data_IF_645155253384
#
_entry.id   IF_645155253384
#
_cell.length_a   1.000
_cell.length_b   1.000
_cell.length_c   1.000
_cell.angle_alpha   90.00
_cell.angle_beta   90.00
_cell.angle_gamma   90.00
#
_symmetry.space_group_name_H-M   'P 1'
#
loop_
_entity.id
_entity.type
_entity.pdbx_description
1 polymer ?
2 non-polymer ?
3 water ?
#
# COMPACT_ATOMS: atom_id res chain seq x y z
N UNK A 1 20.99 15.37 -2.78
CA UNK A 1 20.35 15.78 -4.10
C UNK A 1 18.97 16.43 -3.91
N UNK A 2 18.62 16.77 -2.66
CA UNK A 2 17.38 17.62 -2.62
C UNK A 2 17.61 18.98 -3.28
N UNK A 3 16.64 19.45 -4.01
CA UNK A 3 16.69 20.73 -4.62
C UNK A 3 16.43 21.71 -3.49
N UNK A 4 17.22 22.79 -3.41
CA UNK A 4 17.19 23.72 -2.27
C UNK A 4 16.55 25.04 -2.66
N UNK A 5 16.25 25.24 -3.95
CA UNK A 5 15.48 26.41 -4.34
C UNK A 5 13.95 26.14 -4.14
N UNK A 6 13.11 27.18 -4.24
CA UNK A 6 11.67 27.05 -3.93
C UNK A 6 10.92 26.09 -4.90
N UNK A 7 10.16 25.15 -4.34
CA UNK A 7 9.34 24.20 -5.11
C UNK A 7 8.44 24.93 -6.15
N UNK A 8 7.93 26.10 -5.76
CA UNK A 8 6.99 26.82 -6.60
C UNK A 8 7.71 27.49 -7.81
N UNK A 9 9.06 27.50 -7.82
CA UNK A 9 9.77 27.80 -9.10
C UNK A 9 9.48 26.72 -10.15
N UNK A 10 9.38 25.46 -9.77
CA UNK A 10 9.05 24.38 -10.74
C UNK A 10 7.58 23.91 -10.85
N UNK A 11 6.83 24.09 -9.78
CA UNK A 11 5.46 23.51 -9.60
C UNK A 11 4.43 24.53 -9.28
N UNK A 12 3.25 24.41 -9.90
CA UNK A 12 2.12 25.27 -9.52
C UNK A 12 1.32 24.51 -8.48
N UNK A 13 1.23 25.06 -7.29
CA UNK A 13 0.50 24.40 -6.19
C UNK A 13 -1.03 24.68 -6.23
N UNK A 14 -1.83 23.66 -5.94
CA UNK A 14 -3.29 23.82 -5.75
C UNK A 14 -3.64 24.02 -4.27
N UNK A 15 -4.72 24.75 -3.99
CA UNK A 15 -5.30 24.78 -2.63
C UNK A 15 -6.15 23.51 -2.37
N UNK A 16 -5.86 22.45 -3.15
CA UNK A 16 -6.68 21.23 -3.29
C UNK A 16 -5.94 19.95 -2.80
N UNK A 17 -6.51 19.32 -1.77
CA UNK A 17 -5.86 18.25 -1.01
C UNK A 17 -6.19 16.87 -1.63
N UNK A 18 -5.29 15.90 -1.49
CA UNK A 18 -5.48 14.48 -1.91
C UNK A 18 -5.22 13.52 -0.69
N UNK A 19 -5.36 14.05 0.54
CA UNK A 19 -5.18 13.27 1.79
C UNK A 19 -4.04 13.65 2.75
N UNK A 20 -3.95 12.92 3.88
CA UNK A 20 -2.89 13.07 4.92
C UNK A 20 -2.17 11.72 5.32
N UNK A 21 -0.83 11.78 5.48
CA UNK A 21 -0.02 10.65 6.02
C UNK A 21 -0.03 10.57 7.56
N UNK A 22 1.12 10.22 8.15
CA UNK A 22 1.40 10.55 9.58
C UNK A 22 2.42 11.72 9.63
N UNK A 23 3.39 11.72 8.68
CA UNK A 23 4.38 12.80 8.52
C UNK A 23 3.84 14.00 7.69
N UNK A 24 2.86 13.77 6.79
CA UNK A 24 2.52 14.80 5.79
C UNK A 24 1.22 14.76 4.98
N UNK A 25 0.61 15.94 4.85
CA UNK A 25 -0.50 16.17 3.90
C UNK A 25 -0.05 16.04 2.45
N UNK A 26 -0.96 15.53 1.60
CA UNK A 26 -0.69 15.35 0.15
C UNK A 26 -1.55 16.32 -0.65
N UNK A 27 -0.90 17.13 -1.47
CA UNK A 27 -1.57 18.11 -2.32
C UNK A 27 -1.32 17.89 -3.84
N UNK A 28 -2.20 18.39 -4.67
CA UNK A 28 -2.07 18.28 -6.10
C UNK A 28 -1.24 19.45 -6.59
N UNK A 29 -0.42 19.22 -7.61
CA UNK A 29 0.35 20.28 -8.21
C UNK A 29 0.60 20.03 -9.70
N UNK A 30 1.03 21.05 -10.43
CA UNK A 30 1.35 20.88 -11.85
C UNK A 30 2.77 21.32 -12.17
N UNK A 31 3.48 20.46 -12.84
CA UNK A 31 4.80 20.86 -13.34
C UNK A 31 4.72 22.05 -14.30
N UNK A 32 5.47 23.11 -14.01
CA UNK A 32 5.42 24.34 -14.80
C UNK A 32 5.92 24.23 -16.21
N UNK A 33 6.86 23.31 -16.48
CA UNK A 33 7.46 23.21 -17.85
C UNK A 33 6.58 22.32 -18.69
N UNK A 34 6.17 21.17 -18.17
CA UNK A 34 5.27 20.25 -18.88
C UNK A 34 3.80 20.39 -18.42
N UNK A 35 2.88 19.70 -19.04
CA UNK A 35 1.50 19.71 -18.41
C UNK A 35 1.33 19.18 -16.95
N UNK A 36 2.24 18.30 -16.56
CA UNK A 36 1.94 17.19 -15.76
C UNK A 36 1.40 17.52 -14.36
N UNK A 37 0.27 16.89 -14.07
CA UNK A 37 -0.27 16.84 -12.74
C UNK A 37 0.55 15.83 -11.94
N UNK A 38 0.93 16.25 -10.72
CA UNK A 38 1.69 15.45 -9.77
C UNK A 38 1.08 15.61 -8.35
N UNK A 39 1.65 14.87 -7.38
CA UNK A 39 1.17 14.91 -5.99
C UNK A 39 2.34 15.40 -5.14
N UNK A 40 2.06 16.28 -4.18
CA UNK A 40 3.14 16.83 -3.35
C UNK A 40 2.87 16.46 -1.87
N UNK A 41 3.84 15.77 -1.28
CA UNK A 41 3.75 15.45 0.15
C UNK A 41 4.63 16.40 0.98
N UNK A 42 4.01 17.14 1.89
CA UNK A 42 4.75 18.06 2.73
C UNK A 42 5.15 17.40 4.04
N UNK A 43 6.46 17.28 4.25
CA UNK A 43 6.98 16.84 5.58
C UNK A 43 7.77 17.95 6.30
N UNK A 44 7.50 18.19 7.55
CA UNK A 44 8.32 19.13 8.34
C UNK A 44 9.58 18.40 8.64
N UNK A 45 10.74 19.07 8.49
CA UNK A 45 12.05 18.41 8.71
C UNK A 45 12.13 17.79 10.07
N UNK A 46 12.80 16.65 10.15
CA UNK A 46 12.98 15.85 11.39
C UNK A 46 13.72 14.59 10.99
N UNK A 47 14.44 13.97 11.94
CA UNK A 47 15.00 12.66 11.63
C UNK A 47 14.07 11.73 10.84
N UNK A 48 12.80 11.58 11.24
CA UNK A 48 11.84 10.67 10.59
C UNK A 48 11.54 11.04 9.19
N UNK A 49 11.31 12.34 8.98
CA UNK A 49 11.03 12.89 7.70
C UNK A 49 12.16 12.55 6.78
N UNK A 50 13.39 12.77 7.24
CA UNK A 50 14.60 12.40 6.49
C UNK A 50 14.68 10.91 6.11
N UNK A 51 14.38 9.99 7.03
CA UNK A 51 14.38 8.54 6.73
C UNK A 51 13.27 8.21 5.78
N UNK A 52 12.06 8.77 6.00
CA UNK A 52 11.01 8.60 5.00
C UNK A 52 11.51 8.93 3.59
N UNK A 53 12.15 10.10 3.43
CA UNK A 53 12.58 10.45 2.05
C UNK A 53 13.68 9.49 1.52
N UNK A 54 14.65 9.19 2.38
CA UNK A 54 15.67 8.22 2.11
C UNK A 54 15.09 6.82 1.62
N UNK A 55 14.10 6.31 2.36
CA UNK A 55 13.53 5.00 2.07
C UNK A 55 12.71 5.01 0.81
N UNK A 56 11.90 6.04 0.62
CA UNK A 56 11.12 6.16 -0.56
C UNK A 56 12.03 6.37 -1.80
N UNK A 57 13.04 7.23 -1.71
CA UNK A 57 14.06 7.40 -2.76
C UNK A 57 14.60 6.07 -3.18
N UNK A 58 15.11 5.26 -2.27
CA UNK A 58 15.69 3.93 -2.62
C UNK A 58 14.69 3.03 -3.33
N UNK A 59 13.41 3.04 -2.90
CA UNK A 59 12.38 2.21 -3.43
C UNK A 59 11.84 2.69 -4.76
N UNK A 60 11.91 4.01 -4.99
CA UNK A 60 11.35 4.63 -6.16
C UNK A 60 11.74 4.10 -7.58
N UNK A 61 12.69 3.26 -7.79
CA UNK A 61 12.63 2.57 -9.21
C UNK A 61 11.92 1.23 -9.36
N UNK A 62 11.53 0.67 -8.22
CA UNK A 62 11.06 -0.66 -8.13
C UNK A 62 9.70 -0.91 -8.68
N UNK A 63 9.35 -2.16 -8.86
CA UNK A 63 8.06 -2.45 -9.40
C UNK A 63 6.92 -2.20 -8.41
N UNK A 64 5.85 -1.58 -8.89
CA UNK A 64 4.63 -1.35 -8.17
C UNK A 64 4.88 -0.51 -6.91
N UNK A 65 5.76 0.46 -7.05
CA UNK A 65 6.07 1.47 -5.99
C UNK A 65 5.86 2.85 -6.60
N UNK A 66 5.06 3.71 -5.93
CA UNK A 66 4.86 5.11 -6.34
C UNK A 66 6.23 5.82 -6.50
N UNK A 67 6.47 6.43 -7.68
CA UNK A 67 7.78 6.97 -8.07
C UNK A 67 7.83 8.36 -7.52
N UNK A 68 8.94 8.73 -6.91
CA UNK A 68 9.28 10.16 -6.73
C UNK A 68 9.93 10.85 -7.94
N UNK A 69 9.54 12.08 -8.18
CA UNK A 69 10.03 12.78 -9.33
C UNK A 69 11.13 13.76 -8.89
N UNK A 70 11.03 14.32 -7.68
CA UNK A 70 11.91 15.42 -7.21
C UNK A 70 11.66 15.52 -5.68
N UNK A 71 12.65 16.03 -4.97
CA UNK A 71 12.58 16.33 -3.57
C UNK A 71 13.14 17.71 -3.38
N UNK A 72 12.43 18.52 -2.61
CA UNK A 72 12.84 19.88 -2.28
C UNK A 72 13.07 20.03 -0.79
N UNK A 73 14.01 20.88 -0.43
CA UNK A 73 14.22 21.30 0.95
C UNK A 73 13.99 22.82 0.94
N UNK A 74 12.90 23.27 1.58
CA UNK A 74 12.44 24.64 1.47
C UNK A 74 12.12 25.14 2.83
N UNK A 75 11.97 26.44 2.97
CA UNK A 75 11.38 26.98 4.22
C UNK A 75 9.91 27.24 3.98
N UNK A 76 9.03 26.94 4.93
CA UNK A 76 7.60 27.18 4.73
C UNK A 76 7.00 27.72 6.04
N UNK A 77 6.56 28.98 5.97
CA UNK A 77 6.19 29.74 7.18
C UNK A 77 7.27 29.61 8.24
N UNK A 78 8.54 29.74 7.80
CA UNK A 78 9.69 29.72 8.71
C UNK A 78 10.07 28.41 9.35
N UNK A 79 9.53 27.31 8.85
CA UNK A 79 9.94 25.97 9.27
C UNK A 79 10.62 25.29 8.11
N UNK A 80 11.67 24.51 8.35
CA UNK A 80 12.24 23.63 7.31
C UNK A 80 11.24 22.58 6.98
N UNK A 81 11.12 22.30 5.69
CA UNK A 81 10.20 21.31 5.14
C UNK A 81 10.89 20.55 4.06
N UNK A 82 10.48 19.31 3.88
CA UNK A 82 10.89 18.47 2.78
C UNK A 82 9.64 18.22 1.95
N UNK A 83 9.77 18.34 0.66
CA UNK A 83 8.61 18.22 -0.22
C UNK A 83 8.93 17.11 -1.21
N UNK A 84 8.18 16.01 -1.13
CA UNK A 84 8.31 14.84 -2.02
C UNK A 84 7.25 15.03 -3.11
N UNK A 85 7.71 15.17 -4.33
CA UNK A 85 6.87 15.25 -5.53
C UNK A 85 6.89 13.88 -6.16
N UNK A 86 5.69 13.30 -6.28
CA UNK A 86 5.38 11.92 -6.71
C UNK A 86 4.53 11.99 -7.97
N UNK A 87 4.53 10.90 -8.75
CA UNK A 87 3.60 10.76 -9.82
C UNK A 87 2.18 10.82 -9.23
N UNK A 88 1.28 11.45 -9.95
CA UNK A 88 -0.14 11.48 -9.64
C UNK A 88 -0.81 10.13 -9.77
N UNK A 89 -1.25 9.54 -8.64
CA UNK A 89 -2.06 8.30 -8.64
C UNK A 89 -3.57 8.53 -8.69
N UNK A 90 -4.07 8.98 -9.84
CA UNK A 90 -5.46 9.43 -9.95
C UNK A 90 -6.51 8.34 -10.05
N UNK A 91 -6.07 7.09 -10.12
CA UNK A 91 -6.95 5.95 -10.05
C UNK A 91 -7.44 5.75 -8.63
N UNK A 92 -6.73 6.33 -7.65
CA UNK A 92 -7.21 6.22 -6.25
C UNK A 92 -7.02 4.85 -5.60
N UNK A 93 -7.74 4.58 -4.54
CA UNK A 93 -7.44 3.42 -3.69
C UNK A 93 -7.92 2.10 -4.32
N UNK A 94 -7.10 1.08 -4.12
CA UNK A 94 -7.42 -0.28 -4.53
C UNK A 94 -8.87 -0.67 -4.29
N UNK A 95 -9.33 -0.68 -3.03
CA UNK A 95 -10.64 -1.20 -2.73
C UNK A 95 -11.81 -0.31 -3.17
N UNK A 96 -11.56 0.94 -3.48
CA UNK A 96 -12.56 1.80 -4.15
C UNK A 96 -12.82 1.41 -5.62
N UNK A 97 -11.78 1.11 -6.39
CA UNK A 97 -11.91 0.63 -7.77
C UNK A 97 -12.69 -0.66 -7.84
N UNK A 98 -12.41 -1.56 -6.88
CA UNK A 98 -13.11 -2.86 -6.80
C UNK A 98 -14.60 -2.62 -6.54
N UNK A 99 -14.92 -1.67 -5.66
CA UNK A 99 -16.31 -1.25 -5.46
C UNK A 99 -16.99 -0.82 -6.75
N UNK A 100 -16.36 0.07 -7.49
CA UNK A 100 -16.95 0.65 -8.71
C UNK A 100 -16.98 -0.36 -9.86
N UNK A 101 -18.02 -1.20 -9.89
CA UNK A 101 -18.15 -2.25 -10.91
C UNK A 101 -19.55 -2.83 -10.98
N UNK A 102 -19.91 -3.65 -10.00
CA UNK A 102 -21.16 -4.48 -10.06
C UNK A 102 -21.14 -5.73 -10.97
N UNK A 105 -17.77 -8.71 -13.31
CA UNK A 105 -17.56 -9.58 -12.14
C UNK A 105 -16.13 -9.48 -11.57
N UNK A 106 -15.97 -9.45 -10.24
CA UNK A 106 -14.64 -9.59 -9.67
C UNK A 106 -14.27 -11.02 -9.30
N UNK A 107 -13.20 -11.51 -9.90
CA UNK A 107 -12.84 -12.92 -9.84
C UNK A 107 -11.62 -13.28 -9.00
N UNK A 108 -11.56 -14.57 -8.60
CA UNK A 108 -10.43 -15.09 -7.83
C UNK A 108 -9.12 -14.93 -8.57
N UNK A 109 -9.14 -15.08 -9.89
CA UNK A 109 -7.94 -14.87 -10.69
C UNK A 109 -7.48 -13.42 -10.64
N UNK A 110 -8.41 -12.48 -10.74
CA UNK A 110 -8.04 -11.05 -10.70
C UNK A 110 -7.46 -10.68 -9.35
N UNK A 111 -7.94 -11.33 -8.30
CA UNK A 111 -7.38 -11.14 -6.96
C UNK A 111 -5.95 -11.68 -6.88
N UNK A 112 -5.63 -12.79 -7.54
CA UNK A 112 -4.27 -13.32 -7.49
C UNK A 112 -3.33 -12.44 -8.31
N UNK A 113 -3.84 -11.87 -9.40
CA UNK A 113 -3.03 -10.89 -10.14
C UNK A 113 -2.73 -9.65 -9.32
N UNK A 114 -3.72 -9.13 -8.60
CA UNK A 114 -3.47 -7.96 -7.69
C UNK A 114 -2.47 -8.36 -6.58
N UNK A 115 -2.63 -9.51 -5.96
CA UNK A 115 -1.72 -9.91 -4.87
C UNK A 115 -0.25 -10.10 -5.34
N UNK A 116 -0.11 -10.62 -6.56
CA UNK A 116 1.17 -10.82 -7.18
C UNK A 116 1.82 -9.46 -7.44
N UNK A 117 1.05 -8.42 -7.77
CA UNK A 117 1.63 -7.14 -8.04
C UNK A 117 2.17 -6.56 -6.72
N UNK A 118 1.34 -6.60 -5.67
CA UNK A 118 1.77 -6.15 -4.35
C UNK A 118 2.91 -7.00 -3.81
N UNK A 119 2.86 -8.31 -3.99
CA UNK A 119 3.97 -9.17 -3.67
C UNK A 119 5.30 -8.73 -4.30
N UNK A 120 5.26 -8.23 -5.54
CA UNK A 120 6.52 -7.91 -6.30
C UNK A 120 7.07 -6.60 -5.71
N UNK A 121 6.19 -5.66 -5.33
CA UNK A 121 6.61 -4.48 -4.46
C UNK A 121 7.34 -4.97 -3.23
N UNK A 122 6.72 -5.81 -2.44
CA UNK A 122 7.30 -6.27 -1.16
C UNK A 122 8.60 -7.10 -1.44
N UNK A 123 8.66 -7.79 -2.58
CA UNK A 123 9.82 -8.55 -2.92
C UNK A 123 10.97 -7.54 -3.18
N UNK A 124 10.71 -6.50 -3.99
CA UNK A 124 11.69 -5.53 -4.24
C UNK A 124 12.23 -4.91 -2.92
N UNK A 125 11.32 -4.50 -2.05
CA UNK A 125 11.69 -3.79 -0.81
C UNK A 125 12.50 -4.72 0.12
N UNK A 126 11.99 -5.92 0.37
CA UNK A 126 12.68 -6.84 1.25
C UNK A 126 14.09 -7.30 0.74
N UNK A 127 14.27 -7.51 -0.56
CA UNK A 127 15.61 -7.84 -1.10
C UNK A 127 16.53 -6.64 -1.00
N UNK A 128 15.97 -5.44 -0.78
CA UNK A 128 16.75 -4.22 -0.50
C UNK A 128 16.76 -3.86 0.97
N UNK A 129 16.32 -4.80 1.80
CA UNK A 129 16.31 -4.71 3.24
C UNK A 129 15.48 -3.54 3.77
N UNK A 130 14.34 -3.30 3.14
CA UNK A 130 13.42 -2.23 3.58
C UNK A 130 12.16 -2.98 3.97
N UNK A 131 11.72 -2.80 5.22
CA UNK A 131 10.37 -3.25 5.64
C UNK A 131 9.47 -1.99 5.60
N UNK A 132 8.27 -2.09 5.01
CA UNK A 132 7.40 -0.96 4.84
C UNK A 132 6.69 -0.71 6.18
N UNK A 133 6.10 -1.75 6.73
CA UNK A 133 5.44 -1.80 8.04
C UNK A 133 4.11 -1.06 8.21
N UNK A 134 3.57 -0.54 7.14
CA UNK A 134 2.23 0.05 7.16
C UNK A 134 1.40 -0.23 5.91
N UNK A 135 1.56 -1.44 5.36
CA UNK A 135 0.87 -1.83 4.15
C UNK A 135 -0.65 -2.06 4.43
N UNK A 136 -1.49 -1.27 3.80
CA UNK A 136 -2.90 -1.25 4.09
C UNK A 136 -3.63 -0.55 2.95
N UNK A 137 -4.98 -0.64 2.88
CA UNK A 137 -5.77 -0.18 1.72
C UNK A 137 -5.45 1.20 1.22
N UNK A 138 -5.37 2.14 2.14
CA UNK A 138 -5.18 3.53 1.84
C UNK A 138 -3.85 3.83 1.20
N UNK A 139 -2.88 2.93 1.34
CA UNK A 139 -1.54 3.08 0.78
C UNK A 139 -1.35 2.32 -0.55
N UNK A 140 -2.42 1.72 -1.07
CA UNK A 140 -2.40 0.92 -2.31
C UNK A 140 -3.26 1.64 -3.32
N UNK A 141 -2.62 2.30 -4.27
CA UNK A 141 -3.27 3.24 -5.19
C UNK A 141 -3.04 2.81 -6.66
N UNK A 142 -3.95 3.20 -7.56
CA UNK A 142 -3.83 3.02 -8.99
C UNK A 142 -3.44 4.30 -9.75
N UNK A 143 -2.66 4.15 -10.80
CA UNK A 143 -2.13 5.30 -11.54
C UNK A 143 -3.21 6.03 -12.32
N UNK A 144 -4.23 5.32 -12.78
CA UNK A 144 -5.30 5.98 -13.42
C UNK A 144 -6.63 5.25 -13.24
N UNK A 145 -7.69 5.83 -13.85
CA UNK A 145 -9.01 5.21 -13.85
C UNK A 145 -9.17 4.30 -15.07
N UNK A 146 -8.12 4.07 -15.85
CA UNK A 146 -8.24 3.26 -17.10
C UNK A 146 -8.03 1.78 -16.82
N UNK A 147 -8.34 0.92 -17.78
CA UNK A 147 -8.19 -0.51 -17.58
C UNK A 147 -6.70 -0.90 -17.46
N UNK A 148 -5.79 -0.20 -18.13
CA UNK A 148 -4.35 -0.53 -17.99
C UNK A 148 -3.62 0.14 -16.80
N UNK A 149 -4.37 0.64 -15.78
CA UNK A 149 -3.82 1.29 -14.61
C UNK A 149 -2.86 0.35 -13.82
N UNK A 150 -1.83 0.91 -13.21
CA UNK A 150 -0.87 0.14 -12.46
C UNK A 150 -1.11 0.43 -10.96
N UNK A 151 -1.12 -0.68 -10.23
CA UNK A 151 -1.31 -0.71 -8.78
C UNK A 151 0.07 -0.49 -8.18
N UNK A 152 0.17 0.54 -7.33
CA UNK A 152 1.44 0.83 -6.63
C UNK A 152 1.26 1.13 -5.13
N UNK A 153 2.30 0.80 -4.38
CA UNK A 153 2.40 1.01 -2.94
C UNK A 153 3.10 2.33 -2.68
N UNK A 154 2.61 3.08 -1.66
CA UNK A 154 3.16 4.36 -1.27
C UNK A 154 3.25 4.48 0.29
N UNK A 155 3.89 5.54 0.73
CA UNK A 155 4.00 6.00 2.17
C UNK A 155 5.04 5.18 2.93
N UNK A 156 6.26 5.69 2.92
CA UNK A 156 7.37 4.99 3.55
C UNK A 156 7.65 5.64 4.88
N UNK A 157 6.62 6.30 5.42
CA UNK A 157 6.77 6.97 6.73
C UNK A 157 7.07 6.08 7.95
N UNK A 158 6.70 4.82 7.89
CA UNK A 158 7.03 3.87 8.93
C UNK A 158 8.11 2.85 8.51
N UNK A 159 8.79 3.11 7.37
CA UNK A 159 9.67 2.09 6.76
C UNK A 159 10.96 1.99 7.57
N UNK A 160 11.56 0.81 7.66
CA UNK A 160 12.79 0.59 8.42
C UNK A 160 13.76 -0.17 7.52
N UNK A 161 15.03 0.26 7.49
CA UNK A 161 16.05 -0.36 6.63
C UNK A 161 16.68 -1.35 7.51
N UNK A 162 16.39 -2.62 7.25
CA UNK A 162 16.66 -3.71 8.15
C UNK A 162 18.18 -3.93 8.07
N UNK A 163 18.88 -2.84 8.39
CA UNK A 163 20.32 -2.60 8.29
C UNK A 163 20.54 -1.20 8.91
N UNK A 184 13.91 -9.06 14.42
CA UNK A 184 13.64 -7.59 14.23
C UNK A 184 13.56 -7.28 12.75
N UNK A 185 14.71 -7.21 12.09
CA UNK A 185 14.71 -7.27 10.63
C UNK A 185 13.71 -8.26 10.13
N UNK A 186 13.93 -9.50 10.48
CA UNK A 186 13.07 -10.58 10.11
C UNK A 186 11.61 -10.30 10.63
N UNK A 187 11.52 -9.79 11.86
CA UNK A 187 10.23 -9.45 12.43
C UNK A 187 9.53 -8.39 11.59
N UNK A 188 10.24 -7.31 11.23
CA UNK A 188 9.61 -6.18 10.57
C UNK A 188 9.06 -6.59 9.19
N UNK A 189 9.84 -7.36 8.47
CA UNK A 189 9.38 -8.02 7.21
C UNK A 189 8.14 -8.88 7.42
N UNK A 190 8.07 -9.60 8.54
CA UNK A 190 6.89 -10.42 8.80
C UNK A 190 5.61 -9.62 9.04
N UNK A 191 5.74 -8.34 9.41
CA UNK A 191 4.57 -7.46 9.47
C UNK A 191 3.99 -7.12 8.07
N UNK A 192 4.88 -6.99 7.09
CA UNK A 192 4.44 -6.77 5.73
C UNK A 192 3.68 -7.99 5.27
N UNK A 193 4.19 -9.17 5.63
CA UNK A 193 3.65 -10.43 5.15
C UNK A 193 2.28 -10.63 5.76
N UNK A 194 2.07 -10.17 7.00
CA UNK A 194 0.74 -10.22 7.62
C UNK A 194 -0.24 -9.32 6.84
N UNK A 195 0.24 -8.17 6.42
CA UNK A 195 -0.56 -7.20 5.69
C UNK A 195 -1.04 -7.83 4.43
N UNK A 196 -0.12 -8.53 3.72
CA UNK A 196 -0.48 -9.26 2.52
C UNK A 196 -1.63 -10.28 2.78
N UNK A 197 -1.58 -11.02 3.89
CA UNK A 197 -2.63 -11.92 4.23
C UNK A 197 -3.96 -11.24 4.52
N UNK A 198 -3.91 -10.08 5.19
CA UNK A 198 -5.10 -9.28 5.47
C UNK A 198 -5.71 -8.69 4.20
N UNK A 199 -4.88 -8.11 3.35
CA UNK A 199 -5.35 -7.54 2.10
C UNK A 199 -5.94 -8.63 1.22
N UNK A 200 -5.31 -9.79 1.16
CA UNK A 200 -5.82 -10.92 0.36
C UNK A 200 -7.21 -11.44 0.85
N UNK A 201 -7.34 -11.60 2.16
CA UNK A 201 -8.61 -12.03 2.78
C UNK A 201 -9.73 -11.08 2.37
N UNK A 202 -9.50 -9.79 2.54
CA UNK A 202 -10.51 -8.79 2.15
C UNK A 202 -10.86 -8.81 0.64
N UNK A 203 -9.84 -9.10 -0.16
CA UNK A 203 -9.98 -9.13 -1.61
C UNK A 203 -10.89 -10.28 -2.04
N UNK A 204 -10.90 -11.36 -1.25
CA UNK A 204 -11.55 -12.57 -1.64
C UNK A 204 -13.01 -12.64 -1.17
N UNK A 205 -13.44 -11.73 -0.27
CA UNK A 205 -14.79 -11.81 0.32
C UNK A 205 -15.43 -10.45 0.69
N UNK A 206 -14.64 -9.39 0.74
CA UNK A 206 -15.17 -8.05 0.97
C UNK A 206 -15.11 -7.55 2.40
N UNK A 207 -14.69 -8.40 3.33
CA UNK A 207 -14.58 -8.02 4.74
C UNK A 207 -13.29 -8.62 5.36
N UNK A 208 -12.77 -7.99 6.44
CA UNK A 208 -11.53 -8.41 7.07
C UNK A 208 -11.65 -9.55 8.10
N UNK A 209 -10.50 -10.18 8.46
CA UNK A 209 -10.43 -11.25 9.51
C UNK A 209 -10.65 -10.82 10.99
N UNK A 210 -10.75 -9.52 11.25
CA UNK A 210 -11.29 -8.95 12.52
C UNK A 210 -12.69 -8.39 12.34
N UNK A 231 -9.58 -16.18 13.55
CA UNK A 231 -10.49 -15.84 12.46
C UNK A 231 -11.09 -17.09 11.78
N UNK A 232 -11.77 -16.90 10.65
CA UNK A 232 -12.38 -18.01 9.87
C UNK A 232 -12.63 -17.67 8.41
N UNK A 233 -13.20 -18.63 7.68
CA UNK A 233 -13.63 -18.46 6.29
C UNK A 233 -15.12 -18.85 6.12
N UNK A 234 -16.06 -17.98 6.55
CA UNK A 234 -17.50 -18.33 6.57
C UNK A 234 -18.20 -18.40 5.21
N UNK A 235 -19.22 -19.26 5.13
CA UNK A 235 -20.08 -19.39 3.95
C UNK A 235 -21.13 -18.28 3.92
N UNK A 236 -21.60 -17.89 2.72
CA UNK A 236 -21.32 -18.50 1.43
C UNK A 236 -20.21 -17.79 0.68
N UNK A 237 -19.69 -16.69 1.26
CA UNK A 237 -18.66 -15.88 0.61
C UNK A 237 -17.39 -16.66 0.39
N UNK A 238 -17.05 -17.59 1.29
CA UNK A 238 -15.83 -18.41 1.16
C UNK A 238 -16.06 -19.82 0.64
N UNK A 239 -17.29 -20.09 0.19
CA UNK A 239 -17.68 -21.45 -0.21
C UNK A 239 -17.08 -21.92 -1.53
N UNK A 240 -16.88 -20.98 -2.44
CA UNK A 240 -16.30 -21.26 -3.74
C UNK A 240 -14.83 -20.85 -3.87
N UNK A 241 -14.24 -20.22 -2.83
CA UNK A 241 -12.82 -19.83 -2.86
C UNK A 241 -11.96 -21.12 -2.91
N UNK A 242 -10.99 -21.18 -3.83
CA UNK A 242 -10.12 -22.34 -3.94
C UNK A 242 -9.36 -22.62 -2.63
N UNK A 243 -8.91 -23.85 -2.48
CA UNK A 243 -8.17 -24.29 -1.30
C UNK A 243 -6.75 -23.69 -1.26
N UNK A 244 -6.13 -23.45 -2.42
CA UNK A 244 -4.83 -22.81 -2.47
C UNK A 244 -4.89 -21.39 -1.83
N UNK A 245 -5.91 -20.61 -2.18
CA UNK A 245 -6.09 -19.31 -1.63
C UNK A 245 -6.23 -19.38 -0.09
N UNK A 246 -7.17 -20.17 0.39
CA UNK A 246 -7.35 -20.34 1.83
C UNK A 246 -6.06 -20.74 2.55
N UNK A 247 -5.39 -21.77 2.06
CA UNK A 247 -4.15 -22.21 2.69
C UNK A 247 -3.02 -21.15 2.66
N UNK A 248 -2.89 -20.33 1.60
CA UNK A 248 -1.89 -19.26 1.59
C UNK A 248 -2.24 -18.19 2.65
N UNK A 249 -3.51 -17.86 2.80
CA UNK A 249 -3.91 -16.86 3.80
C UNK A 249 -3.55 -17.42 5.20
N UNK A 250 -3.91 -18.68 5.44
CA UNK A 250 -3.54 -19.36 6.69
C UNK A 250 -2.05 -19.22 6.97
N UNK A 251 -1.20 -19.38 5.94
CA UNK A 251 0.24 -19.33 6.12
C UNK A 251 0.72 -17.91 6.34
N UNK A 252 -0.11 -16.93 6.02
CA UNK A 252 0.26 -15.56 6.12
C UNK A 252 -0.22 -14.93 7.42
N UNK A 253 -1.33 -15.40 7.96
CA UNK A 253 -1.91 -14.85 9.19
C UNK A 253 -1.54 -15.63 10.46
N UNK A 254 -0.56 -16.54 10.39
CA UNK A 254 0.01 -17.19 11.58
C UNK A 254 0.24 -16.16 12.67
N UNK A 255 -0.26 -16.44 13.87
CA UNK A 255 -0.09 -15.49 14.98
C UNK A 255 1.40 -15.35 15.35
N UNK A 256 2.19 -16.43 15.22
CA UNK A 256 3.64 -16.41 15.42
C UNK A 256 4.37 -15.94 14.15
N UNK A 257 5.04 -14.76 14.21
CA UNK A 257 5.79 -14.19 13.09
C UNK A 257 6.83 -15.11 12.43
N UNK A 258 7.48 -15.95 13.21
CA UNK A 258 8.53 -16.82 12.68
C UNK A 258 8.01 -17.97 11.80
N UNK A 259 6.72 -18.33 11.96
CA UNK A 259 6.05 -19.37 11.16
C UNK A 259 5.41 -18.75 9.89
N UNK A 260 5.17 -17.46 9.93
CA UNK A 260 4.63 -16.77 8.77
C UNK A 260 5.52 -16.92 7.51
N UNK A 261 4.90 -17.11 6.35
CA UNK A 261 5.59 -17.14 5.03
C UNK A 261 6.47 -15.94 4.79
N UNK A 262 7.67 -16.17 4.28
CA UNK A 262 8.55 -15.15 3.72
C UNK A 262 7.99 -14.61 2.39
N UNK A 263 8.44 -13.45 1.94
CA UNK A 263 8.03 -12.96 0.63
C UNK A 263 8.45 -13.95 -0.53
N UNK A 264 9.59 -14.62 -0.41
CA UNK A 264 10.06 -15.48 -1.53
C UNK A 264 9.23 -16.77 -1.56
N UNK A 265 8.81 -17.24 -0.40
CA UNK A 265 7.85 -18.34 -0.32
C UNK A 265 6.42 -17.91 -0.79
N UNK A 266 6.04 -16.66 -0.58
CA UNK A 266 4.78 -16.13 -1.11
C UNK A 266 4.74 -16.13 -2.66
N UNK A 267 5.81 -15.60 -3.28
CA UNK A 267 5.91 -15.51 -4.73
C UNK A 267 6.03 -16.82 -5.46
N UNK A 268 6.50 -17.84 -4.74
CA UNK A 268 6.64 -19.20 -5.22
C UNK A 268 5.45 -20.09 -4.86
N UNK A 269 4.53 -19.59 -4.03
CA UNK A 269 3.23 -20.27 -3.87
C UNK A 269 2.44 -20.36 -5.20
N UNK A 270 1.85 -21.54 -5.53
CA UNK A 270 1.17 -21.66 -6.83
C UNK A 270 0.04 -20.65 -7.07
N UNK A 271 -0.65 -20.18 -6.03
CA UNK A 271 -1.70 -19.20 -6.24
C UNK A 271 -1.15 -17.85 -6.74
N UNK A 272 0.10 -17.57 -6.40
CA UNK A 272 0.75 -16.35 -6.84
C UNK A 272 1.54 -16.69 -8.10
N UNK A 273 2.48 -17.62 -7.97
CA UNK A 273 3.32 -18.03 -9.12
C UNK A 273 2.56 -18.52 -10.37
N UNK A 274 1.36 -19.06 -10.19
CA UNK A 274 0.55 -19.53 -11.31
C UNK A 274 -0.80 -18.85 -11.27
N UNK A 275 -0.74 -17.52 -11.14
CA UNK A 275 -1.93 -16.66 -11.04
C UNK A 275 -2.80 -16.64 -12.34
N UNK A 276 -2.17 -16.65 -13.52
CA UNK A 276 -2.90 -16.79 -14.80
C UNK A 276 -3.89 -17.96 -14.76
N UNK A 277 -3.46 -19.12 -14.23
CA UNK A 277 -4.30 -20.30 -14.20
C UNK A 277 -5.21 -20.46 -12.96
N UNK A 278 -5.17 -19.51 -12.01
CA UNK A 278 -6.15 -19.48 -10.88
C UNK A 278 -7.58 -19.41 -11.49
N UNK A 279 -8.55 -20.18 -10.95
CA UNK A 279 -9.89 -20.18 -11.56
C UNK A 279 -10.56 -18.80 -11.63
N UNK A 280 -11.29 -18.57 -12.72
CA UNK A 280 -11.93 -17.31 -13.05
C UNK A 280 -13.32 -17.23 -12.39
N UNK A 281 -13.40 -17.46 -11.09
CA UNK A 281 -14.67 -17.63 -10.37
C UNK A 281 -15.23 -16.35 -9.67
N UNK A 282 -16.53 -16.07 -9.84
CA UNK A 282 -17.04 -14.80 -9.35
C UNK A 282 -17.02 -14.74 -7.83
N UNK A 283 -16.40 -13.72 -7.29
CA UNK A 283 -16.40 -13.51 -5.85
C UNK A 283 -17.50 -12.54 -5.49
N UNK A 284 -17.82 -12.46 -4.20
CA UNK A 284 -18.85 -11.54 -3.72
C UNK A 284 -18.26 -10.23 -3.14
N UNK A 285 -16.95 -10.01 -3.37
CA UNK A 285 -16.18 -8.85 -2.84
C UNK A 285 -16.77 -7.47 -3.12
N UNK A 286 -17.02 -7.14 -4.38
CA UNK A 286 -17.53 -5.83 -4.77
C UNK A 286 -18.95 -5.56 -4.25
N UNK A 287 -19.79 -6.59 -4.23
CA UNK A 287 -21.13 -6.45 -3.64
C UNK A 287 -21.03 -6.18 -2.16
N UNK A 288 -20.23 -6.97 -1.45
CA UNK A 288 -20.07 -6.80 -0.01
C UNK A 288 -19.49 -5.43 0.34
N UNK A 289 -18.44 -5.01 -0.35
CA UNK A 289 -17.90 -3.67 -0.16
C UNK A 289 -18.97 -2.59 -0.39
N UNK A 290 -19.77 -2.70 -1.45
CA UNK A 290 -20.88 -1.76 -1.65
C UNK A 290 -21.89 -1.78 -0.47
N UNK A 291 -22.24 -2.98 -0.04
CA UNK A 291 -23.28 -3.24 0.98
C UNK A 291 -22.79 -2.79 2.37
N UNK A 292 -21.48 -2.90 2.60
CA UNK A 292 -20.83 -2.59 3.90
C UNK A 292 -20.12 -1.22 3.87
N UNK A 293 -20.35 -0.42 2.83
CA UNK A 293 -19.55 0.80 2.63
C UNK A 293 -19.62 1.73 3.83
N UNK A 294 -20.74 1.69 4.55
CA UNK A 294 -20.95 2.56 5.71
C UNK A 294 -20.03 2.32 6.92
N UNK A 295 -19.45 1.14 7.03
CA UNK A 295 -18.31 1.07 7.96
C UNK A 295 -16.97 0.59 7.37
N UNK A 296 -16.65 1.08 6.18
CA UNK A 296 -15.34 0.86 5.58
C UNK A 296 -14.28 1.65 6.40
N UNK A 297 -14.67 2.82 6.90
CA UNK A 297 -13.78 3.62 7.76
C UNK A 297 -13.35 2.89 9.05
N UNK A 298 -14.18 1.97 9.53
CA UNK A 298 -13.89 1.25 10.79
C UNK A 298 -12.92 0.13 10.51
N UNK A 299 -13.10 -0.57 9.39
CA UNK A 299 -12.13 -1.60 8.98
C UNK A 299 -10.71 -1.00 8.80
N UNK A 300 -10.63 0.20 8.20
CA UNK A 300 -9.37 0.89 7.94
C UNK A 300 -8.79 1.31 9.27
N UNK A 301 -9.61 1.90 10.15
CA UNK A 301 -9.12 2.28 11.48
C UNK A 301 -8.57 1.04 12.21
N UNK A 302 -9.30 -0.08 12.16
CA UNK A 302 -8.81 -1.30 12.81
C UNK A 302 -7.46 -1.82 12.27
N UNK A 303 -7.29 -1.77 10.96
CA UNK A 303 -6.11 -2.29 10.43
C UNK A 303 -4.93 -1.36 10.81
N UNK A 304 -5.20 -0.05 10.85
CA UNK A 304 -4.22 0.99 11.18
C UNK A 304 -3.72 0.75 12.59
N UNK A 305 -4.66 0.56 13.48
CA UNK A 305 -4.42 0.20 14.87
C UNK A 305 -3.63 -1.13 15.01
N UNK A 306 -4.04 -2.21 14.32
CA UNK A 306 -3.25 -3.46 14.41
C UNK A 306 -1.80 -3.31 13.96
N UNK A 307 -1.58 -2.48 12.96
CA UNK A 307 -0.26 -2.28 12.40
C UNK A 307 0.57 -1.41 13.38
N UNK A 308 -0.06 -0.41 14.01
CA UNK A 308 0.63 0.40 15.06
C UNK A 308 1.03 -0.51 16.19
N UNK A 309 0.12 -1.36 16.61
CA UNK A 309 0.44 -2.31 17.69
C UNK A 309 1.61 -3.24 17.31
N UNK A 310 1.70 -3.68 16.05
CA UNK A 310 2.88 -4.51 15.63
C UNK A 310 4.23 -3.74 15.63
N UNK A 311 4.16 -2.42 15.53
CA UNK A 311 5.34 -1.58 15.53
C UNK A 311 5.91 -1.20 16.92
N UNK A 312 5.16 -1.50 18.02
CA UNK A 312 5.67 -1.19 19.38
C UNK A 312 6.90 -2.02 19.72
N UNK A 313 7.76 -1.47 20.55
CA UNK A 313 8.93 -2.17 20.99
C UNK A 313 8.58 -3.29 21.99
N UNK A 314 7.57 -3.07 22.84
CA UNK A 314 7.12 -4.08 23.83
C UNK A 314 5.62 -4.10 23.88
N UNK A 315 5.05 -5.27 23.72
CA UNK A 315 3.59 -5.36 23.72
C UNK A 315 3.13 -6.39 24.77
N UNK A 316 1.87 -6.30 25.09
CA UNK A 316 0.96 -7.42 25.35
C UNK A 316 0.48 -7.27 26.74
#
# INVERSE_FOLDING_TARGET
>A
EPKKYAVTDDYQLSKQVLGLGVNGKVLECFHRRTGQKCALKLLYDSPKARQEVDHHWQASGGPHIVCILDVYENMHHGKRCLLIIMECMEGGELFSRIQERGDQAFTEREAAEIMRDIGTAIQFLHSHNIAHRDVKPENLLYTSKEKDAVLKLTDFGFAKETTQNALQTPCYTPYYVAPEVLGPEKYDKSCDMWSLGVIMYILLCGFPPFYSNTGQAISPGMKRRIRLGQYGFPNPEWSEVSEDAKQLIRLLLKTDPTERLTITQFMNHPWINQSMVVPQTPLHTARVLQEDKDHWDEVKEEMTSALATMRVDYDQV
#
